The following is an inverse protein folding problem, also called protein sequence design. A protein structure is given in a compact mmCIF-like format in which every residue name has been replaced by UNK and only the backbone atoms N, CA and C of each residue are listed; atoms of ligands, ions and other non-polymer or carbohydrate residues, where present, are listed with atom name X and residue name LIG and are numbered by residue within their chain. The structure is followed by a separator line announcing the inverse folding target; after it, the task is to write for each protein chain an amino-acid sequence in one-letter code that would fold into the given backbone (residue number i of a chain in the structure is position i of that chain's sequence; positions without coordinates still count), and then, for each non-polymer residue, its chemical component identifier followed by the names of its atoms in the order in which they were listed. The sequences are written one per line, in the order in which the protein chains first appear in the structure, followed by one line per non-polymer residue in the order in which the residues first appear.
data_IF_676779950423
#
_entry.id   IF_676779950423
#
_cell.length_a   1.000
_cell.length_b   1.000
_cell.length_c   1.000
_cell.angle_alpha   90.00
_cell.angle_beta   90.00
_cell.angle_gamma   90.00
#
_symmetry.space_group_name_H-M   'P 1'
#
loop_
_entity.id
_entity.type
_entity.pdbx_description
1 polymer ?
#
# COMPACT_ATOMS: atom_id res chain seq x y z
N UNK A 1 3.42 5.16 10.07
CA UNK A 1 1.90 4.46 8.95
C UNK A 1 0.83 4.40 9.74
N UNK A 2 -0.37 4.94 9.74
CA UNK A 2 -1.63 5.02 9.78
C UNK A 2 -2.60 4.68 8.78
N UNK A 3 -3.57 3.80 9.16
CA UNK A 3 -4.72 3.73 8.95
C UNK A 3 -5.81 4.34 8.78
N UNK A 4 -6.47 4.97 7.64
CA UNK A 4 -8.06 5.57 8.15
C UNK A 4 -8.70 5.17 6.96
N UNK A 5 -9.62 4.57 8.00
CA UNK A 5 -11.23 4.26 7.22
C UNK A 5 -11.94 4.65 7.33
N UNK A 6 -12.67 4.76 6.32
CA UNK A 6 -14.12 5.45 6.13
C UNK A 6 -15.30 4.66 5.83
N UNK A 7 -16.02 4.57 6.52
CA UNK A 7 -17.92 3.46 5.80
C UNK A 7 -17.88 4.87 4.54
N UNK A 8 -19.04 4.35 4.20
CA UNK A 8 -19.89 4.48 3.15
C UNK A 8 -21.19 5.61 4.25
N UNK A 9 -21.71 6.45 3.48
CA UNK A 9 -22.43 7.08 3.92
C UNK A 9 -21.78 8.01 5.51
N UNK A 10 -20.38 8.03 5.53
CA UNK A 10 -20.10 8.89 7.16
C UNK A 10 -19.10 9.96 6.52
N UNK A 11 -19.03 10.43 7.25
CA UNK A 11 -18.57 12.25 7.01
C UNK A 11 -17.11 11.91 7.58
N UNK A 12 -17.00 11.43 8.64
CA UNK A 12 -15.39 11.53 9.40
C UNK A 12 -15.14 10.01 9.44
N UNK A 13 -13.74 9.69 9.00
CA UNK A 13 -13.29 8.02 9.38
C UNK A 13 -12.49 8.02 10.46
N UNK A 14 -12.06 6.88 10.99
CA UNK A 14 -11.30 6.32 12.02
C UNK A 14 -9.80 6.31 11.79
N UNK A 15 -8.83 6.62 12.57
CA UNK A 15 -7.52 6.52 12.15
C UNK A 15 -6.76 6.12 13.02
N UNK A 16 -5.96 4.96 13.26
CA UNK A 16 -5.20 3.96 13.83
C UNK A 16 -3.57 3.41 13.60
N UNK A 17 -2.93 3.51 14.24
CA UNK A 17 -2.14 2.74 13.99
C UNK A 17 -1.54 1.38 13.26
N UNK A 18 -0.77 1.63 12.12
CA UNK A 18 -0.38 0.22 11.44
C UNK A 18 1.05 0.36 11.85
N UNK A 19 1.31 -1.07 12.19
CA UNK A 19 2.69 -2.06 11.98
C UNK A 19 3.07 -2.04 10.58
N UNK A 20 3.87 -0.94 10.81
CA UNK A 20 4.96 -0.85 9.36
C UNK A 20 5.32 -2.59 8.79
N UNK A 21 5.59 -3.36 9.89
CA UNK A 21 5.21 -4.55 8.69
C UNK A 21 4.33 -5.50 8.39
N UNK A 22 3.27 -5.12 8.60
CA UNK A 22 2.09 -5.30 7.45
C UNK A 22 2.17 -4.46 6.26
N UNK A 23 2.27 -3.30 6.23
CA UNK A 23 2.03 -2.38 5.27
C UNK A 23 3.39 -2.56 4.22
N UNK A 24 4.62 -2.99 4.67
CA UNK A 24 5.77 -3.65 4.02
C UNK A 24 5.59 -4.65 2.84
N UNK A 25 4.72 -5.63 4.19
CA UNK A 25 4.32 -6.93 3.79
C UNK A 25 3.44 -7.16 2.41
N UNK A 26 2.24 -5.95 2.48
CA UNK A 26 1.10 -6.02 1.38
C UNK A 26 1.95 -5.36 -0.01
N UNK A 27 3.25 -4.39 0.14
CA UNK A 27 3.31 -3.33 -0.93
C UNK A 27 4.38 -4.72 -1.15
N UNK A 28 5.50 -5.62 -0.73
CA UNK A 28 5.68 -6.53 -1.28
C UNK A 28 5.38 -7.78 -1.77
N UNK A 29 4.35 -7.96 -1.47
CA UNK A 29 3.08 -9.41 -1.81
C UNK A 29 2.58 -8.24 -3.43
N UNK A 30 2.32 -7.50 -3.30
CA UNK A 30 1.78 -6.44 -4.15
C UNK A 30 2.89 -6.82 -5.72
N UNK A 31 3.98 -6.82 -5.27
CA UNK A 31 5.23 -6.53 -5.96
C UNK A 31 5.55 -8.42 -6.81
N UNK A 32 4.95 -8.84 -5.92
CA UNK A 32 6.03 -10.54 -6.24
C UNK A 32 4.55 -11.22 -6.26
N UNK A 33 3.59 -11.16 -5.82
CA UNK A 33 2.63 -12.56 -6.06
C UNK A 33 1.72 -12.09 -7.19
N UNK A 34 1.66 -13.62 -8.04
CA UNK A 34 1.08 -13.74 -9.23
C UNK A 34 -0.69 -13.36 -9.05
N UNK A 35 -1.42 -13.34 -7.92
CA UNK A 35 -2.31 -12.47 -7.88
C UNK A 35 -2.66 -11.21 -7.88
N UNK A 36 -1.60 -10.31 -8.26
CA UNK A 36 -1.86 -8.97 -8.10
C UNK A 36 -1.01 -8.80 -9.88
N UNK A 37 -0.89 -9.70 -11.04
CA UNK A 37 -0.10 -9.57 -11.79
C UNK A 37 -0.72 -8.75 -12.85
N UNK A 38 -1.95 -8.62 -13.20
CA UNK A 38 -2.48 -7.94 -14.35
C UNK A 38 -2.33 -6.61 -13.68
N UNK A 39 -2.94 -6.86 -12.37
CA UNK A 39 -2.85 -5.06 -11.42
C UNK A 39 -1.08 -4.24 -11.62
N UNK A 40 -0.34 -5.39 -11.57
CA UNK A 40 0.98 -4.38 -11.40
C UNK A 40 1.64 -4.24 -13.17
N UNK A 41 0.73 -5.20 -14.20
CA UNK A 41 1.52 -5.01 -15.73
C UNK A 41 0.70 -3.60 -16.24
N UNK A 42 -0.81 -2.76 -15.26
CA UNK A 42 -1.81 -1.68 -15.64
C UNK A 42 0.03 -0.58 -15.05
N UNK A 43 0.26 -0.85 -13.95
CA UNK A 43 1.23 0.11 -13.58
C UNK A 43 2.72 0.12 -14.39
N UNK A 44 3.00 -1.14 -15.31
CA UNK A 44 3.84 -1.08 -16.03
C UNK A 44 5.25 -1.67 -15.66
N UNK A 45 4.79 -2.81 -14.28
CA UNK A 45 5.41 -3.34 -13.31
C UNK A 45 5.29 -4.97 -14.08
N UNK A 46 6.60 -5.27 -14.29
CA UNK A 46 6.92 -6.26 -15.23
C UNK A 46 7.35 -7.68 -13.64
N UNK A 47 7.40 -8.77 -14.19
CA UNK A 47 8.41 -9.79 -13.40
C UNK A 47 9.33 -9.32 -13.06
N UNK A 48 9.38 -8.62 -11.58
CA UNK A 48 10.62 -7.80 -11.17
C UNK A 48 11.35 -9.58 -10.21
N UNK A 49 12.77 -9.21 -10.44
CA UNK A 49 13.95 -10.65 -9.70
C UNK A 49 13.86 -10.24 -8.53
N UNK A 50 14.16 -11.04 -7.90
CA UNK A 50 14.35 -11.05 -5.71
C UNK A 50 15.19 -9.45 -5.74
N UNK A 51 16.08 -9.69 -6.70
CA UNK A 51 16.93 -8.01 -6.57
C UNK A 51 16.55 -6.81 -6.94
N UNK A 52 15.78 -6.71 -7.71
CA UNK A 52 14.50 -5.94 -7.98
C UNK A 52 13.55 -5.23 -6.83
N UNK A 53 13.24 -6.39 -6.37
CA UNK A 53 12.10 -6.23 -5.56
C UNK A 53 12.62 -5.77 -3.79
N UNK A 54 13.90 -6.42 -3.64
CA UNK A 54 13.91 -5.75 -2.64
C UNK A 54 15.09 -4.77 -2.95
N UNK A 55 15.19 -3.77 -3.74
CA UNK A 55 15.82 -2.63 -4.05
C UNK A 55 14.76 -1.62 -4.24
N UNK A 56 13.72 -1.69 -4.73
CA UNK A 56 12.04 -1.07 -4.48
C UNK A 56 11.71 -1.33 -3.21
N UNK A 57 11.29 -1.76 -2.77
CA UNK A 57 11.51 -2.00 -0.91
C UNK A 57 12.35 -1.23 -0.22
N UNK A 58 13.66 -1.30 -0.36
CA UNK A 58 14.78 -0.59 0.20
C UNK A 58 14.31 1.01 -0.26
N UNK A 59 14.09 1.24 -1.32
CA UNK A 59 13.54 2.73 -1.82
C UNK A 59 12.21 3.11 -1.15
N UNK A 60 11.72 2.76 -1.16
CA UNK A 60 9.95 2.81 -0.64
C UNK A 60 10.57 3.37 0.62
N UNK A 61 11.24 2.50 1.29
CA UNK A 61 11.42 2.25 2.80
C UNK A 61 12.04 3.38 3.49
N UNK A 62 13.47 4.34 2.36
CA UNK A 62 13.41 5.27 2.50
C UNK A 62 12.82 6.79 2.35
N UNK A 63 11.63 6.40 1.10
CA UNK A 63 10.68 7.62 1.27
C UNK A 63 9.29 7.45 2.24
N UNK A 64 9.11 6.49 2.72
CA UNK A 64 8.40 6.50 4.00
C UNK A 64 9.07 6.96 5.41
N UNK A 65 10.43 7.12 5.26
CA UNK A 65 11.25 7.83 6.06
C UNK A 65 11.55 9.48 6.17
N UNK A 66 11.26 9.58 5.02
CA UNK A 66 11.72 10.79 4.28
C UNK A 66 9.80 12.02 3.91
N UNK A 67 8.96 11.30 3.44
CA UNK A 67 8.08 12.01 3.42
C UNK A 67 6.74 11.24 4.63
N UNK A 68 6.70 12.13 5.05
CA UNK A 68 5.34 11.65 6.11
C UNK A 68 4.05 12.43 5.28
N UNK A 69 2.52 11.48 5.42
CA UNK A 69 2.03 11.85 5.34
C UNK A 69 1.27 11.62 3.69
N UNK A 70 1.68 10.81 2.89
CA UNK A 70 1.84 10.22 1.89
C UNK A 70 0.85 9.37 2.04
N UNK A 71 -0.01 9.11 0.97
CA UNK A 71 -0.97 8.48 0.96
C UNK A 71 -0.51 7.40 -0.09
N UNK A 72 -0.83 5.84 0.50
CA UNK A 72 0.56 4.39 0.04
C UNK A 72 -0.43 3.43 -0.43
N UNK A 73 -1.77 3.36 -0.26
CA UNK A 73 -2.55 2.54 -0.89
C UNK A 73 -4.05 2.63 -0.26
N UNK A 74 -4.70 2.64 -1.02
CA UNK A 74 -6.21 2.98 -0.90
C UNK A 74 -6.79 1.35 -1.85
N UNK A 75 -7.53 1.09 -0.58
CA UNK A 75 -8.62 -0.15 -1.05
C UNK A 75 -9.84 0.50 -0.58
N UNK A 76 -10.85 0.05 -1.75
CA UNK A 76 -12.41 0.21 -1.79
C UNK A 76 -12.56 -1.03 -1.90
N UNK A 77 -13.67 -1.29 -0.90
CA UNK A 77 -14.76 -2.16 -1.13
C UNK A 77 -15.96 -2.39 -2.15
N UNK A 78 -16.39 -2.88 -2.83
CA UNK A 78 -17.72 -3.12 -3.30
C UNK A 78 -18.59 -2.31 -3.18
N UNK A 79 -18.93 -2.05 -1.55
CA UNK A 79 -19.44 -1.53 -0.97
C UNK A 79 -19.62 -0.27 -0.85
N UNK A 80 -18.08 0.45 -1.00
CA UNK A 80 -17.90 1.99 -1.03
C UNK A 80 -17.15 2.12 0.42
N UNK A 81 -16.66 1.34 1.29
CA UNK A 81 -15.59 1.12 2.29
C UNK A 81 -14.45 1.69 1.83
N UNK A 82 -13.75 2.97 2.42
CA UNK A 82 -12.73 3.39 2.10
C UNK A 82 -11.68 2.89 3.40
N UNK A 83 -10.10 2.03 3.07
CA UNK A 83 -8.71 2.24 4.03
C UNK A 83 -7.76 2.54 3.58
N UNK A 84 -7.40 3.93 3.65
CA UNK A 84 -6.33 4.22 3.17
C UNK A 84 -4.94 4.07 4.44
N UNK A 85 -3.77 3.57 3.75
CA UNK A 85 -2.54 3.50 3.96
C UNK A 85 -1.84 4.66 4.31
N UNK A 86 -1.26 5.24 4.85
CA UNK A 86 -0.98 7.34 5.21
C UNK A 86 0.31 6.88 5.68
N UNK A 87 1.02 7.81 5.76
CA UNK A 87 2.59 7.37 6.52
C UNK A 87 2.55 8.05 7.63
#
# INVERSE_FOLDING_TARGET
MRMYTRKKGHKKGSESSVPNVLAFTVIRNFLTDNSYKDMRKEYFINNLSSNQVNQAMKDIKWLFKEYKGLDVVTIEDTFGDTNKFIL
#
